data_IF_940127715326
#
_entry.id   IF_940127715326
#
_cell.length_a   1.000
_cell.length_b   1.000
_cell.length_c   1.000
_cell.angle_alpha   90.00
_cell.angle_beta   90.00
_cell.angle_gamma   90.00
#
_symmetry.space_group_name_H-M   'P 1'
#
loop_
_entity.id
_entity.type
_entity.pdbx_description
1 polymer ?
#
# COMPACT_ATOMS: atom_id res chain seq x y z
N UNK A 1 -9.73 10.17 21.80
CA UNK A 1 -8.18 10.42 20.79
C UNK A 1 -9.07 10.30 19.52
N UNK A 2 -9.18 10.89 18.04
CA UNK A 2 -9.38 11.12 17.23
C UNK A 2 -9.70 8.91 16.47
N UNK A 3 -10.62 8.78 15.81
CA UNK A 3 -10.99 7.01 15.68
C UNK A 3 -9.68 6.90 14.94
N UNK A 4 -9.77 5.28 14.68
CA UNK A 4 -9.39 5.09 13.38
C UNK A 4 -9.92 4.71 12.12
N UNK A 5 -10.01 4.87 11.00
CA UNK A 5 -10.85 5.28 9.59
C UNK A 5 -10.81 3.92 8.93
N UNK A 6 -12.00 3.13 8.15
CA UNK A 6 -11.59 2.43 7.20
C UNK A 6 -12.37 3.11 5.94
N UNK A 7 -11.62 3.59 4.84
CA UNK A 7 -12.17 3.58 3.60
C UNK A 7 -12.51 2.47 3.06
N UNK A 8 -13.25 2.14 2.69
CA UNK A 8 -13.94 0.89 1.36
C UNK A 8 -14.91 1.24 0.50
N UNK A 9 -15.22 0.43 -0.76
CA UNK A 9 -16.44 0.99 -1.74
C UNK A 9 -16.77 -0.45 -1.99
N UNK A 10 -17.84 -0.71 -2.42
CA UNK A 10 -18.40 -1.69 -3.50
C UNK A 10 -18.08 -2.21 -4.95
N UNK A 11 -17.45 -0.54 -5.38
CA UNK A 11 -16.84 -0.58 -6.93
C UNK A 11 -15.66 -1.36 -6.58
N UNK A 12 -14.66 -1.74 -5.62
CA UNK A 12 -13.45 -2.66 -5.25
C UNK A 12 -13.67 -4.09 -5.41
N UNK A 13 -14.79 -3.73 -5.08
CA UNK A 13 -15.04 -5.82 -5.66
C UNK A 13 -15.76 -6.12 -6.91
N UNK A 14 -16.28 -5.02 -7.75
CA UNK A 14 -16.36 -5.23 -9.00
C UNK A 14 -14.76 -5.63 -9.95
N UNK A 15 -14.02 -4.84 -9.55
CA UNK A 15 -13.20 -5.10 -10.28
C UNK A 15 -12.47 -6.75 -10.30
N UNK A 16 -12.31 -7.32 -11.38
CA UNK A 16 -12.57 -8.90 -11.40
C UNK A 16 -11.11 -9.36 -12.85
N UNK A 17 -10.04 -9.92 -12.73
CA UNK A 17 -8.91 -9.73 -13.63
C UNK A 17 -9.14 -10.88 -14.35
N UNK A 18 -10.05 -12.05 -13.66
CA UNK A 18 -10.32 -12.97 -14.59
C UNK A 18 -10.73 -14.11 -13.26
N UNK A 19 -10.62 -15.39 -14.01
CA UNK A 19 -10.88 -16.69 -13.24
C UNK A 19 -9.58 -17.01 -12.87
N UNK A 20 -9.59 -17.82 -11.62
CA UNK A 20 -8.21 -18.39 -11.32
C UNK A 20 -7.21 -16.82 -10.96
N UNK A 21 -7.43 -15.94 -11.09
CA UNK A 21 -6.43 -14.76 -11.21
C UNK A 21 -6.39 -14.55 -9.55
N UNK A 22 -5.00 -14.68 -8.73
CA UNK A 22 -4.44 -14.54 -7.13
C UNK A 22 -5.20 -13.12 -6.70
N UNK A 23 -5.13 -12.04 -7.70
CA UNK A 23 -5.76 -11.08 -6.95
C UNK A 23 -7.58 -10.71 -7.75
N UNK A 24 -8.08 -10.87 -6.50
CA UNK A 24 -9.24 -11.55 -7.00
C UNK A 24 -10.13 -10.47 -5.45
N UNK A 25 -11.65 -10.39 -6.08
CA UNK A 25 -12.55 -9.85 -5.05
C UNK A 25 -12.53 -10.73 -3.82
N UNK A 26 -12.09 -11.92 -3.65
CA UNK A 26 -12.43 -12.76 -2.74
C UNK A 26 -11.65 -12.12 -1.39
N UNK A 27 -10.32 -11.71 -1.86
CA UNK A 27 -9.35 -11.01 -0.77
C UNK A 27 -10.10 -9.69 -0.44
N UNK A 28 -11.10 -8.60 -0.85
CA UNK A 28 -11.58 -8.01 -0.19
C UNK A 28 -12.11 -7.86 0.75
N UNK A 29 -13.20 -9.42 0.09
CA UNK A 29 -14.50 -9.72 1.10
C UNK A 29 -13.82 -10.47 2.20
N UNK A 30 -12.76 -11.32 2.62
CA UNK A 30 -11.75 -11.51 3.55
C UNK A 30 -11.42 -10.35 4.64
N UNK A 31 -10.78 -9.47 3.71
CA UNK A 31 -10.40 -8.21 4.62
C UNK A 31 -11.55 -7.60 5.35
N UNK A 32 -12.83 -7.71 4.60
CA UNK A 32 -14.11 -6.52 5.57
C UNK A 32 -14.78 -7.45 6.23
N UNK A 33 -14.48 -8.94 6.14
CA UNK A 33 -15.20 -9.63 7.16
C UNK A 33 -14.48 -9.92 8.09
N UNK A 34 -12.92 -9.87 8.13
CA UNK A 34 -12.38 -9.77 9.23
C UNK A 34 -12.56 -8.74 10.06
N UNK A 35 -12.35 -7.79 9.51
CA UNK A 35 -12.63 -6.19 10.16
C UNK A 35 -14.28 -5.61 10.56
N UNK A 36 -15.11 -6.43 10.35
CA UNK A 36 -16.54 -6.42 10.82
C UNK A 36 -16.54 -7.52 12.07
N UNK A 37 -15.56 -8.17 12.47
CA UNK A 37 -15.87 -8.58 13.69
C UNK A 37 -16.22 -7.65 14.73
N UNK A 38 -16.77 -8.05 16.06
CA UNK A 38 -16.89 -7.75 17.07
C UNK A 38 -15.46 -6.57 17.95
N UNK A 39 -14.27 -7.92 17.97
CA UNK A 39 -13.04 -7.04 18.28
C UNK A 39 -12.89 -5.76 17.56
N UNK A 40 -13.16 -5.40 15.78
CA UNK A 40 -13.20 -4.11 15.70
C UNK A 40 -14.33 -2.91 15.64
N UNK A 41 -15.23 -3.07 16.31
CA UNK A 41 -16.46 -2.14 16.68
C UNK A 41 -16.65 -1.04 17.03
N UNK A 42 -14.99 -0.65 17.08
CA UNK A 42 -14.29 0.75 17.60
C UNK A 42 -13.92 1.61 15.87
N UNK A 43 -13.88 1.35 15.11
CA UNK A 43 -13.15 0.90 13.71
C UNK A 43 -14.90 2.22 13.01
N UNK A 44 -14.47 3.35 12.33
CA UNK A 44 -15.20 4.41 11.82
C UNK A 44 -15.21 3.85 10.72
N UNK A 45 -16.46 3.82 9.75
CA UNK A 45 -16.44 3.43 8.46
C UNK A 45 -16.94 4.00 7.68
N UNK A 46 -15.55 4.41 6.22
CA UNK A 46 -16.07 5.73 5.22
C UNK A 46 -16.15 4.95 3.75
N UNK A 47 -17.45 5.41 2.99
CA UNK A 47 -16.88 5.25 1.73
C UNK A 47 -16.36 5.99 1.18
N UNK A 48 -15.69 5.30 0.60
CA UNK A 48 -13.93 5.52 -0.65
C UNK A 48 -14.63 6.37 -1.29
N UNK A 49 -14.53 7.77 -1.17
CA UNK A 49 -15.08 8.98 -2.57
C UNK A 49 -14.21 8.81 -3.78
N UNK A 50 -14.45 9.10 -4.86
CA UNK A 50 -13.68 9.04 -6.63
C UNK A 50 -12.77 10.15 -6.52
N UNK A 51 -11.35 9.30 -6.68
CA UNK A 51 -10.30 9.74 -7.11
C UNK A 51 -10.50 10.88 -8.16
N UNK A 52 -9.73 11.90 -8.44
CA UNK A 52 -9.97 12.64 -9.36
C UNK A 52 -8.48 13.08 -10.37
N UNK A 53 -8.67 12.71 -12.07
CA UNK A 53 -7.35 13.08 -12.64
C UNK A 53 -6.45 13.81 -12.23
N UNK A 54 -6.12 14.57 -11.87
CA UNK A 54 -5.60 15.58 -11.60
C UNK A 54 -4.72 14.82 -10.48
N UNK A 55 -5.33 14.48 -9.36
CA UNK A 55 -4.96 13.49 -8.43
C UNK A 55 -4.20 12.02 -8.63
N UNK A 56 -4.50 11.77 -9.66
CA UNK A 56 -3.65 10.41 -10.46
C UNK A 56 -2.08 11.18 -11.04
N UNK A 57 -2.66 12.43 -12.04
CA UNK A 57 -1.22 13.46 -12.59
C UNK A 57 -0.12 13.27 -11.74
N UNK A 58 -0.34 13.73 -10.02
CA UNK A 58 0.71 14.10 -9.06
C UNK A 58 1.70 12.51 -9.43
N UNK A 59 1.72 12.03 -9.93
CA UNK A 59 2.08 10.14 -9.87
C UNK A 59 2.46 10.10 -11.43
N UNK A 60 1.30 9.58 -12.44
CA UNK A 60 1.01 9.29 -13.24
C UNK A 60 1.12 10.18 -14.66
N UNK A 61 2.02 9.96 -15.65
CA UNK A 61 1.57 10.66 -16.77
C UNK A 61 0.50 10.70 -17.65
N UNK A 62 0.07 12.25 -18.26
CA UNK A 62 -1.13 12.39 -19.10
C UNK A 62 -1.64 10.96 -20.14
N UNK A 63 -0.49 10.66 -20.91
CA UNK A 63 -0.66 9.89 -21.92
C UNK A 63 -1.15 8.84 -21.28
N UNK A 64 -0.56 7.84 -19.92
CA UNK A 64 -1.01 7.06 -19.45
C UNK A 64 -2.21 6.83 -19.10
N UNK A 65 -2.57 8.35 -18.40
CA UNK A 65 -3.97 7.71 -18.19
C UNK A 65 -4.83 8.01 -19.13
N UNK A 66 -4.47 8.65 -19.82
CA UNK A 66 -5.95 8.55 -21.44
C UNK A 66 -5.75 7.10 -21.97
N UNK A 67 -4.57 6.42 -21.76
CA UNK A 67 -4.67 5.50 -22.90
C UNK A 67 -5.25 4.03 -21.90
N UNK A 68 -4.76 4.44 -20.31
CA UNK A 68 -5.73 3.42 -19.29
C UNK A 68 -7.22 3.59 -19.50
N UNK A 69 -7.30 4.74 -19.20
CA UNK A 69 -9.26 5.49 -19.39
C UNK A 69 -9.75 4.87 -21.00
N UNK A 70 -8.82 5.27 -22.55
CA UNK A 70 -9.16 4.38 -22.92
C UNK A 70 -9.79 3.22 -23.37
N UNK A 71 -8.65 2.30 -23.18
CA UNK A 71 -8.92 0.65 -23.15
C UNK A 71 -9.51 0.32 -21.98
N UNK A 72 -10.01 1.35 -21.02
CA UNK A 72 -10.91 0.24 -19.89
C UNK A 72 -12.20 -0.33 -20.75
N UNK A 73 -12.66 -1.75 -20.56
CA UNK A 73 -13.54 -2.48 -20.93
C UNK A 73 -14.75 -2.39 -20.51
N UNK A 74 -15.72 -2.30 -21.60
CA UNK A 74 -17.40 -2.20 -21.63
C UNK A 74 -17.33 -4.09 -21.20
N UNK A 75 -16.67 -4.59 -21.44
CA UNK A 75 -17.14 -5.98 -21.85
C UNK A 75 -15.80 -6.84 -21.60
N UNK A 76 -15.60 -7.97 -21.03
CA UNK A 76 -14.53 -8.78 -21.26
C UNK A 76 -13.21 -8.18 -20.61
N UNK A 77 -12.26 -8.49 -20.54
CA UNK A 77 -11.20 -8.50 -20.33
C UNK A 77 -9.85 -7.97 -21.23
N UNK A 78 -9.20 -6.49 -20.86
CA UNK A 78 -7.89 -5.84 -21.08
C UNK A 78 -7.08 -6.40 -20.61
N UNK A 79 -5.92 -6.80 -20.97
CA UNK A 79 -4.79 -7.28 -20.06
C UNK A 79 -3.60 -5.94 -20.28
N UNK A 80 -2.97 -5.44 -19.42
CA UNK A 80 -1.93 -4.04 -19.70
C UNK A 80 -0.71 -3.91 -19.70
N UNK A 81 -0.58 -5.69 -19.33
CA UNK A 81 1.16 -5.50 -19.10
C UNK A 81 1.28 -6.68 -19.50
N UNK A 82 0.69 -7.57 -20.67
CA UNK A 82 1.17 -9.34 -21.30
C UNK A 82 0.13 -9.93 -20.25
N UNK A 83 -0.59 -9.46 -19.60
CA UNK A 83 -1.59 -10.47 -18.90
C UNK A 83 -1.56 -10.81 -17.45
N UNK A 84 -0.89 -10.09 -16.46
CA UNK A 84 -0.70 -10.00 -15.22
C UNK A 84 -1.67 -9.02 -14.91
N UNK A 85 -1.98 -7.79 -15.32
CA UNK A 85 -2.08 -6.70 -14.58
C UNK A 85 -3.63 -6.46 -15.90
N UNK A 86 -5.07 -6.74 -15.30
CA UNK A 86 -5.98 -6.88 -16.23
C UNK A 86 -6.98 -5.95 -15.89
N UNK A 87 -7.90 -5.44 -16.37
CA UNK A 87 -9.26 -5.12 -16.20
C UNK A 87 -10.30 -5.58 -16.38
N UNK A 88 -11.40 -5.63 -16.12
CA UNK A 88 -12.75 -5.82 -16.26
C UNK A 88 -13.51 -4.61 -16.16
N UNK A 89 -14.84 -4.66 -16.58
CA UNK A 89 -15.84 -3.61 -16.56
C UNK A 89 -16.14 -2.43 -15.37
N UNK A 90 -15.63 -3.03 -14.31
CA UNK A 90 -15.50 -2.33 -12.90
C UNK A 90 -14.11 -1.80 -12.36
N UNK A 91 -13.17 -2.33 -13.11
CA UNK A 91 -11.96 -2.09 -12.86
C UNK A 91 -12.07 -0.30 -12.53
N UNK A 92 -11.74 0.60 -13.51
CA UNK A 92 -11.74 1.56 -13.72
C UNK A 92 -12.29 2.50 -12.13
N UNK A 93 -13.64 2.60 -12.18
CA UNK A 93 -14.24 2.68 -11.10
C UNK A 93 -13.24 2.30 -9.58
N UNK A 94 -12.96 1.10 -9.76
CA UNK A 94 -12.21 0.49 -8.23
C UNK A 94 -10.92 1.33 -8.21
N UNK A 95 -10.06 1.61 -9.11
CA UNK A 95 -9.09 1.97 -9.29
C UNK A 95 -9.62 3.53 -8.80
N UNK A 96 -10.08 4.19 -8.97
CA UNK A 96 -10.23 6.04 -9.11
C UNK A 96 -10.98 5.74 -7.19
N UNK A 97 -12.05 4.68 -7.00
CA UNK A 97 -11.91 4.39 -5.74
C UNK A 97 -10.71 4.30 -4.89
N UNK A 98 -9.70 3.91 -5.25
CA UNK A 98 -8.39 3.65 -4.55
C UNK A 98 -7.59 4.93 -4.21
N UNK A 99 -7.44 5.32 -5.22
CA UNK A 99 -7.03 6.61 -5.44
C UNK A 99 -7.35 7.54 -4.50
N UNK A 100 -9.19 8.13 -4.15
CA UNK A 100 -10.02 8.64 -3.52
C UNK A 100 -9.69 8.28 -2.22
N UNK A 101 -10.10 7.00 -1.56
CA UNK A 101 -9.92 6.59 -0.29
C UNK A 101 -8.22 6.75 0.01
N UNK A 102 -7.35 6.53 -0.73
CA UNK A 102 -5.68 7.12 0.17
C UNK A 102 -5.77 8.89 0.13
N UNK A 103 -6.48 9.94 -0.73
CA UNK A 103 -6.15 11.27 -0.27
C UNK A 103 -7.16 11.65 0.37
N UNK A 104 -8.60 11.14 1.13
CA UNK A 104 -9.27 11.24 1.52
C UNK A 104 -8.58 10.81 3.23
N UNK A 105 -8.00 10.04 3.45
CA UNK A 105 -6.75 9.51 4.03
C UNK A 105 -6.16 9.97 4.73
N UNK A 106 -5.54 11.08 3.57
CA UNK A 106 -4.33 11.94 4.06
C UNK A 106 -5.36 13.15 4.53
N UNK A 107 -6.24 13.57 3.89
CA UNK A 107 -7.07 14.70 4.49
C UNK A 107 -7.46 14.47 6.03
N UNK A 108 -7.88 13.42 6.02
CA UNK A 108 -8.83 12.98 7.37
C UNK A 108 -7.56 13.18 8.10
N UNK A 109 -6.02 12.33 8.56
CA UNK A 109 -4.97 12.59 9.46
C UNK A 109 -4.96 14.53 9.74
N UNK A 110 -4.68 14.96 8.11
CA UNK A 110 -4.35 16.64 8.67
C UNK A 110 -5.12 17.32 9.07
N UNK A 111 -6.52 17.06 8.92
CA UNK A 111 -7.47 17.42 9.64
C UNK A 111 -8.14 17.22 10.98
N UNK A 112 -7.33 16.35 12.03
CA UNK A 112 -7.33 15.21 12.49
C UNK A 112 -8.84 14.87 12.66
N UNK A 113 -9.67 14.61 11.92
CA UNK A 113 -11.04 13.63 12.18
C UNK A 113 -10.16 12.23 12.06
N UNK A 114 -9.33 11.66 11.94
CA UNK A 114 -8.78 10.24 12.35
C UNK A 114 -7.51 10.67 13.07
N UNK A 115 -6.95 9.53 13.73
CA UNK A 115 -6.01 9.66 14.01
C UNK A 115 -4.64 8.67 13.36
N UNK A 116 -5.24 7.44 12.31
CA UNK A 116 -4.97 7.02 11.48
C UNK A 116 -6.25 5.85 10.54
N UNK A 117 -5.61 5.51 9.24
CA UNK A 117 -6.95 5.07 8.41
C UNK A 117 -5.85 4.10 8.33
N UNK A 118 -7.17 3.42 7.36
CA UNK A 118 -7.03 2.09 6.35
C UNK A 118 -7.64 1.73 5.62
N UNK A 119 -7.12 2.11 4.08
CA UNK A 119 -7.58 2.13 3.14
C UNK A 119 -7.66 0.41 2.92
N UNK A 120 -9.17 -0.39 2.71
CA UNK A 120 -9.34 -1.44 2.61
C UNK A 120 -10.29 -1.37 0.89
N UNK A 121 -9.31 -1.38 0.02
CA UNK A 121 -9.57 -0.86 -1.42
C UNK A 121 -8.53 -2.31 -2.65
N UNK A 122 -9.33 -2.29 -3.49
CA UNK A 122 -8.27 -2.93 -4.35
C UNK A 122 -8.97 -1.95 -5.67
N UNK A 123 -7.99 -2.42 -6.86
CA UNK A 123 -6.82 -3.49 -7.08
C UNK A 123 -5.58 -2.77 -5.70
N UNK A 124 -4.66 -3.37 -6.01
CA UNK A 124 -3.22 -3.10 -5.51
C UNK A 124 -2.69 -1.85 -6.10
N UNK A 125 -1.62 -0.94 -5.61
CA UNK A 125 -0.54 -0.22 -6.30
C UNK A 125 0.86 0.26 -6.60
N UNK A 126 1.32 -0.38 -5.66
CA UNK A 126 2.99 0.13 -5.44
C UNK A 126 3.83 -0.40 -6.77
N UNK A 127 3.82 -1.72 -7.83
CA UNK A 127 4.00 -1.69 -8.83
C UNK A 127 3.52 -0.94 -9.96
N UNK A 128 2.62 -0.26 -10.06
CA UNK A 128 2.35 0.97 -11.00
C UNK A 128 3.40 1.80 -11.43
N UNK A 129 3.97 1.88 -11.85
CA UNK A 129 5.02 3.06 -12.64
C UNK A 129 5.04 4.48 -12.79
N UNK A 130 4.91 5.16 -12.84
CA UNK A 130 4.61 6.73 -13.49
C UNK A 130 4.11 6.69 -15.37
N UNK A 131 4.36 5.46 -15.90
CA UNK A 131 3.75 5.67 -17.25
C UNK A 131 3.42 4.02 -17.83
N UNK A 132 2.91 3.44 -16.28
CA UNK A 132 3.08 1.88 -16.70
C UNK A 132 2.55 0.96 -15.87
N UNK A 133 1.10 0.42 -16.04
CA UNK A 133 0.49 -1.05 -15.03
C UNK A 133 1.07 -1.90 -15.32
N UNK A 134 1.37 -2.50 -14.08
CA UNK A 134 1.98 -4.04 -14.01
C UNK A 134 2.07 -4.39 -12.46
N UNK A 135 2.10 -5.91 -12.52
CA UNK A 135 1.89 -6.50 -10.84
C UNK A 135 0.54 -5.86 -10.59
N UNK A 136 0.01 -6.22 -11.21
CA UNK A 136 -1.97 -6.20 -10.46
C UNK A 136 -1.97 -5.21 -10.70
N UNK A 137 -1.58 -4.14 -10.65
CA UNK A 137 -1.76 -2.38 -9.89
C UNK A 137 -1.42 -2.03 -11.68
N UNK A 138 -2.51 -1.19 -11.39
CA UNK A 138 -3.26 -0.14 -12.36
C UNK A 138 -2.76 1.54 -12.05
N UNK A 139 -2.76 2.35 -11.05
CA UNK A 139 -2.07 3.45 -10.67
C UNK A 139 -1.86 3.43 -8.99
N UNK A 140 -0.53 3.90 -8.48
CA UNK A 140 0.27 3.89 -7.20
C UNK A 140 -0.74 4.70 -6.22
N UNK A 141 -1.70 4.21 -5.38
CA UNK A 141 -2.10 5.54 -4.91
C UNK A 141 -1.18 5.67 -3.46
N UNK A 142 -0.38 4.31 -3.17
CA UNK A 142 0.38 5.22 -2.11
C UNK A 142 1.38 6.43 -2.64
N UNK A 143 2.22 6.08 -3.88
CA UNK A 143 2.96 7.33 -4.35
C UNK A 143 2.03 8.55 -4.25
N UNK A 144 0.74 8.22 -4.54
CA UNK A 144 -0.41 9.45 -5.34
C UNK A 144 -0.69 10.35 -3.99
N UNK A 145 -0.95 9.66 -2.64
CA UNK A 145 -1.20 10.05 -1.57
C UNK A 145 0.16 10.57 -0.88
N UNK A 146 1.29 10.40 -1.23
CA UNK A 146 2.69 10.99 -0.81
C UNK A 146 2.63 12.17 -1.24
N UNK A 147 2.52 11.75 -2.71
CA UNK A 147 2.79 13.20 -3.92
C UNK A 147 1.00 14.54 -3.55
N UNK A 148 0.13 13.55 -3.08
CA UNK A 148 -1.24 14.73 -2.68
C UNK A 148 -0.48 15.67 -1.12
N UNK A 149 0.12 14.45 -0.42
CA UNK A 149 0.02 15.32 0.94
C UNK A 149 1.45 16.43 0.59
N UNK A 150 2.47 16.63 -0.40
CA UNK A 150 3.57 17.29 -0.44
C UNK A 150 2.93 18.32 -0.96
N UNK A 151 2.74 18.15 -2.54
CA UNK A 151 1.95 18.94 -3.61
C UNK A 151 0.86 19.79 -3.14
N UNK A 152 -0.26 19.07 -2.36
CA UNK A 152 -1.42 19.86 -1.85
C UNK A 152 -1.56 20.46 -0.64
N UNK A 153 -0.88 19.75 0.59
CA UNK A 153 -0.96 19.94 1.85
C UNK A 153 0.20 20.89 2.17
N UNK A 154 1.25 20.87 1.31
CA UNK A 154 2.56 21.27 1.69
C UNK A 154 3.26 20.80 2.76
N UNK A 155 3.22 19.73 3.03
CA UNK A 155 4.22 18.66 3.86
C UNK A 155 5.70 18.50 3.51
N UNK A 156 6.36 19.00 4.14
CA UNK A 156 7.74 18.75 3.76
C UNK A 156 8.73 17.71 3.54
N UNK A 157 7.93 16.27 4.60
CA UNK A 157 8.15 14.96 3.99
C UNK A 157 7.57 14.27 4.49
N UNK A 158 7.39 13.40 3.39
CA UNK A 158 6.44 12.20 3.63
C UNK A 158 7.34 10.70 3.09
N UNK A 159 6.88 10.12 4.21
CA UNK A 159 7.41 8.66 4.13
C UNK A 159 6.31 7.49 3.70
N UNK A 160 6.43 6.73 2.47
CA UNK A 160 6.06 5.46 2.48
C UNK A 160 6.97 4.01 2.61
N UNK A 161 5.96 3.51 3.51
CA UNK A 161 7.08 2.45 3.84
C UNK A 161 6.16 1.25 3.66
N UNK A 162 6.89 0.39 3.00
CA UNK A 162 5.89 -0.83 1.98
C UNK A 162 6.71 -2.06 2.64
N UNK A 163 5.67 -3.39 3.20
CA UNK A 163 6.12 -4.56 3.77
C UNK A 163 5.55 -5.28 3.05
N UNK A 164 4.65 -5.14 1.95
CA UNK A 164 4.75 -6.03 0.63
C UNK A 164 6.01 -7.52 0.43
N UNK A 165 5.40 -8.57 0.22
CA UNK A 165 6.70 -9.57 0.15
C UNK A 165 7.42 -9.06 -1.12
N UNK A 166 6.50 -8.13 -2.05
CA UNK A 166 7.56 -7.85 -3.24
C UNK A 166 7.99 -6.38 -3.55
N UNK A 167 9.01 -6.07 -4.08
CA UNK A 167 9.52 -4.99 -3.93
C UNK A 167 8.61 -4.09 -4.83
N UNK A 168 7.77 -2.75 -4.46
CA UNK A 168 7.07 -1.75 -4.87
C UNK A 168 8.11 -0.89 -5.83
N UNK A 169 8.19 -1.43 -7.10
CA UNK A 169 9.22 -0.79 -7.97
C UNK A 169 8.42 0.73 -8.79
N UNK A 170 7.41 0.41 -8.82
CA UNK A 170 6.33 1.97 -9.20
C UNK A 170 6.43 3.16 -7.90
N UNK A 171 7.11 2.71 -6.72
CA UNK A 171 6.90 3.94 -5.72
C UNK A 171 8.02 4.26 -5.75
N UNK A 172 8.94 3.21 -5.73
CA UNK A 172 10.75 3.46 -5.86
C UNK A 172 10.71 4.71 -7.12
N UNK A 173 10.17 4.18 -8.01
CA UNK A 173 10.53 4.93 -9.50
C UNK A 173 9.66 5.93 -9.55
N UNK A 174 8.77 6.40 -8.79
CA UNK A 174 7.85 7.70 -8.40
C UNK A 174 8.70 8.88 -7.59
N UNK A 175 9.15 8.25 -6.87
CA UNK A 175 10.54 8.70 -5.93
C UNK A 175 11.79 8.76 -6.10
N UNK A 176 12.27 8.30 -7.27
CA UNK A 176 13.83 8.31 -7.36
C UNK A 176 14.73 9.48 -7.05
N UNK A 177 13.59 10.65 -7.85
CA UNK A 177 14.27 11.92 -8.21
C UNK A 177 13.80 13.08 -6.98
N UNK A 178 12.80 12.92 -6.03
CA UNK A 178 12.09 13.13 -5.17
C UNK A 178 12.30 13.24 -3.71
N UNK A 179 13.68 13.90 -3.19
CA UNK A 179 14.25 13.87 -2.06
C UNK A 179 13.06 14.39 -0.92
N UNK A 180 12.13 14.81 -1.54
CA UNK A 180 10.88 14.91 -0.45
C UNK A 180 9.84 14.04 0.13
N UNK A 181 10.29 12.99 -0.46
CA UNK A 181 9.68 11.46 -0.70
C UNK A 181 10.54 10.23 -0.41
N UNK A 182 10.25 9.99 0.73
CA UNK A 182 10.85 8.63 1.33
C UNK A 182 10.21 7.53 0.95
N UNK A 183 10.99 6.14 0.36
CA UNK A 183 10.71 4.93 0.41
C UNK A 183 11.02 4.22 0.84
N UNK A 184 10.76 3.03 1.92
CA UNK A 184 11.34 2.00 2.44
C UNK A 184 10.91 1.06 2.16
N UNK A 185 11.29 -0.19 1.43
CA UNK A 185 10.95 -1.32 1.43
C UNK A 185 11.61 -2.40 2.13
N UNK A 186 11.11 -3.50 2.74
CA UNK A 186 11.45 -4.80 2.82
C UNK A 186 10.20 -6.08 2.04
N UNK A 187 11.57 -6.49 0.97
CA UNK A 187 11.31 -7.97 0.37
C UNK A 187 11.66 -8.93 -0.28
N UNK A 188 11.15 -10.21 -0.75
CA UNK A 188 12.25 -11.03 -0.94
C UNK A 188 12.43 -10.95 -2.43
N UNK A 189 14.17 -11.06 -1.97
CA UNK A 189 14.92 -11.09 -3.54
C UNK A 189 15.88 -12.27 -3.32
N UNK A 190 15.64 -13.37 -4.56
CA UNK A 190 15.26 -12.91 -5.72
C UNK A 190 13.42 -13.26 -5.75
N UNK A 191 12.90 -12.06 -6.16
CA UNK A 191 11.58 -12.14 -6.63
C UNK A 191 10.70 -11.20 -7.56
N UNK A 192 9.40 -11.83 -7.86
CA UNK A 192 9.05 -10.53 -8.57
C UNK A 192 9.12 -9.07 -8.44
N UNK A 193 9.46 -8.12 -8.82
CA UNK A 193 9.76 -7.98 -10.12
C UNK A 193 10.93 -8.00 -10.44
N UNK A 194 12.30 -8.56 -9.64
CA UNK A 194 13.54 -8.00 -10.33
C UNK A 194 14.42 -7.33 -9.66
N UNK A 195 13.62 -6.13 -9.10
CA UNK A 195 14.28 -4.66 -8.44
C UNK A 195 14.61 -4.52 -7.13
N UNK A 196 14.83 -3.41 -6.36
CA UNK A 196 14.99 -3.10 -5.20
C UNK A 196 16.29 -3.82 -4.34
N UNK A 197 17.37 -3.64 -5.22
CA UNK A 197 18.74 -3.85 -4.82
C UNK A 197 18.88 -2.66 -3.63
N UNK A 198 19.80 -3.49 -2.48
CA UNK A 198 19.75 -1.89 -1.10
C UNK A 198 21.10 -0.85 -1.69
N UNK A 199 21.43 -1.09 -3.16
CA UNK A 199 22.31 -0.11 -3.70
C UNK A 199 21.85 0.61 -4.64
N UNK A 200 19.98 0.68 -4.75
CA UNK A 200 19.17 1.83 -5.68
C UNK A 200 18.45 2.59 -4.40
N UNK A 201 19.53 3.84 -4.34
CA UNK A 201 19.57 4.55 -3.06
C UNK A 201 18.78 5.86 -3.33
N UNK A 202 18.20 6.18 -4.37
CA UNK A 202 17.33 7.17 -5.00
C UNK A 202 18.81 8.49 -5.01
N UNK A 203 18.17 9.66 -5.59
CA UNK A 203 19.48 10.63 -6.11
C UNK A 203 19.79 11.29 -4.41
N UNK A 204 18.96 11.25 -3.24
CA UNK A 204 19.43 12.13 -1.98
C UNK A 204 19.33 11.04 -1.09
N UNK A 205 19.51 9.83 -1.32
CA UNK A 205 19.70 8.46 -0.26
C UNK A 205 18.04 8.80 0.14
N UNK A 206 16.90 8.80 -0.47
CA UNK A 206 15.93 8.85 -0.39
C UNK A 206 14.87 7.41 -0.54
N UNK A 207 15.68 6.67 -0.70
CA UNK A 207 15.28 4.97 -0.89
C UNK A 207 16.09 3.88 -0.25
N UNK A 208 15.16 3.34 0.17
CA UNK A 208 15.84 2.11 0.96
C UNK A 208 15.39 0.86 0.80
N UNK A 209 15.98 0.08 0.09
CA UNK A 209 15.71 -1.14 0.20
C UNK A 209 16.42 -1.96 0.95
N UNK A 210 15.65 -3.00 2.04
CA UNK A 210 16.09 -3.92 2.84
C UNK A 210 15.75 -5.56 2.00
N UNK A 211 16.37 -6.15 1.23
CA UNK A 211 16.21 -7.46 0.13
C UNK A 211 16.30 -8.54 1.39
N UNK A 212 15.37 -9.26 1.61
CA UNK A 212 15.48 -10.41 2.71
C UNK A 212 15.30 -11.94 1.44
N UNK A 213 16.06 -13.06 1.96
CA UNK A 213 16.28 -14.33 1.32
C UNK A 213 15.00 -15.25 1.31
N UNK A 214 14.71 -15.48 0.47
CA UNK A 214 13.76 -17.01 0.72
C UNK A 214 13.78 -17.77 1.88
N UNK A 215 12.48 -17.84 2.91
CA UNK A 215 12.98 -18.84 4.12
C UNK A 215 12.95 -18.03 4.96
N UNK A 216 12.85 -16.84 5.43
CA UNK A 216 13.28 -15.63 6.01
C UNK A 216 12.32 -15.62 6.86
N UNK A 217 12.78 -15.49 8.50
CA UNK A 217 11.58 -16.02 9.41
C UNK A 217 11.38 -14.69 9.63
N UNK A 218 10.77 -14.66 11.28
CA UNK A 218 10.28 -13.24 11.80
C UNK A 218 11.51 -12.53 12.68
N UNK A 219 12.37 -13.96 13.26
CA UNK A 219 13.70 -13.20 13.98
C UNK A 219 14.41 -12.19 12.94
N UNK A 220 14.75 -13.13 11.55
CA UNK A 220 15.43 -12.65 10.68
C UNK A 220 15.17 -11.16 10.32
N UNK A 221 13.92 -11.26 10.00
CA UNK A 221 12.95 -10.09 9.72
C UNK A 221 13.07 -8.64 10.60
N UNK A 222 13.10 -9.27 11.92
CA UNK A 222 12.78 -8.18 12.76
C UNK A 222 13.90 -7.68 12.80
N UNK A 223 14.89 -8.45 12.71
CA UNK A 223 16.02 -7.93 13.04
C UNK A 223 17.20 -6.93 12.09
N UNK A 224 16.67 -7.26 10.64
CA UNK A 224 17.06 -6.60 9.72
C UNK A 224 16.02 -5.21 9.61
N UNK A 225 14.97 -5.15 9.94
CA UNK A 225 13.75 -4.23 10.18
C UNK A 225 14.30 -3.48 11.21
N UNK A 226 14.93 -3.67 12.32
CA UNK A 226 15.17 -2.42 13.33
C UNK A 226 16.72 -1.91 13.32
N UNK A 227 17.04 -2.82 12.24
CA UNK A 227 18.91 -2.60 12.12
C UNK A 227 18.55 -1.20 10.92
N UNK A 228 18.33 -1.43 9.89
CA UNK A 228 17.89 -1.00 8.45
C UNK A 228 16.70 0.36 8.69
N UNK A 229 16.08 -0.48 8.48
CA UNK A 229 14.64 0.40 7.80
C UNK A 229 14.17 1.25 9.32
N UNK A 230 14.09 1.58 10.08
CA UNK A 230 13.13 1.75 11.62
C UNK A 230 14.26 2.97 11.78
N UNK A 231 15.84 2.95 11.78
CA UNK A 231 16.38 3.99 11.90
C UNK A 231 16.57 5.07 11.35
N UNK A 232 16.37 4.65 9.17
CA UNK A 232 16.48 5.40 8.45
C UNK A 232 14.61 5.81 8.68
N UNK A 233 13.86 5.24 8.53
CA UNK A 233 12.54 6.26 8.66
C UNK A 233 12.32 7.66 9.95
N UNK A 234 13.21 7.11 11.07
CA UNK A 234 13.02 8.03 12.09
C UNK A 234 13.99 8.89 11.62
N UNK A 235 15.14 8.63 10.77
CA UNK A 235 15.86 9.96 10.56
C UNK A 235 15.62 10.81 9.69
N UNK A 236 15.04 10.39 9.05
CA UNK A 236 14.04 10.87 7.75
C UNK A 236 13.24 12.31 8.54
N UNK A 237 12.66 11.85 9.36
CA UNK A 237 11.78 12.51 10.56
C UNK A 237 10.28 13.16 9.42
N UNK A 238 9.72 12.18 8.70
CA UNK A 238 7.95 12.47 8.41
C UNK A 238 7.30 12.71 8.98
N UNK A 239 6.55 13.84 8.07
CA UNK A 239 4.89 14.62 8.83
C UNK A 239 4.17 13.78 8.70
N UNK A 240 4.22 12.72 7.79
CA UNK A 240 3.09 11.71 7.67
C UNK A 240 3.70 10.32 7.27
N UNK A 241 3.32 9.17 7.65
CA UNK A 241 3.61 7.95 6.85
C UNK A 241 2.86 7.16 6.51
N UNK A 242 3.24 6.68 5.24
CA UNK A 242 2.02 5.85 4.54
C UNK A 242 2.52 4.67 4.30
N UNK A 243 1.77 3.87 4.47
CA UNK A 243 1.88 2.25 4.90
C UNK A 243 1.11 1.29 3.82
N UNK A 244 2.48 0.83 2.38
CA UNK A 244 1.77 -0.03 1.67
C UNK A 244 1.85 -1.39 2.55
N UNK A 245 0.57 -1.98 2.78
CA UNK A 245 0.29 -3.07 3.74
C UNK A 245 -0.02 -4.20 2.79
N UNK A 246 0.94 -4.58 1.81
CA UNK A 246 1.01 -5.81 2.00
C UNK A 246 0.75 -7.60 2.92
N UNK A 247 0.09 -8.37 2.76
CA UNK A 247 -0.17 -9.52 3.97
C UNK A 247 0.47 -10.89 2.73
N UNK A 248 0.85 -10.81 1.82
CA UNK A 248 2.18 -11.82 1.05
C UNK A 248 3.43 -12.17 1.44
N UNK A 249 3.81 -11.56 2.56
CA UNK A 249 5.11 -12.13 3.29
C UNK A 249 4.86 -13.43 4.39
N UNK A 250 3.31 -13.62 4.24
CA UNK A 250 2.76 -14.47 5.72
C UNK A 250 3.24 -15.80 5.15
N UNK A 251 3.53 -16.40 5.36
CA UNK A 251 3.75 -18.15 5.61
C UNK A 251 2.83 -18.70 4.85
N UNK A 252 1.63 -18.43 4.96
CA UNK A 252 0.82 -19.20 4.32
C UNK A 252 0.72 -18.67 2.71
N UNK A 253 0.96 -17.44 2.55
CA UNK A 253 1.19 -16.98 0.71
C UNK A 253 1.69 -17.54 -0.37
N UNK A 254 0.58 -18.18 -1.20
CA UNK A 254 1.38 -19.30 -2.56
C UNK A 254 2.42 -18.62 -3.26
N UNK A 255 2.35 -17.34 -3.21
CA UNK A 255 3.48 -16.44 -4.18
C UNK A 255 4.48 -15.93 -3.92
N UNK A 256 5.13 -16.03 -2.37
CA UNK A 256 6.48 -15.76 -2.49
C UNK A 256 6.90 -16.95 -0.92
N UNK A 257 7.82 -17.15 -0.48
CA UNK A 257 8.43 -18.18 0.04
C UNK A 257 9.06 -17.33 1.55
N UNK A 258 8.81 -16.40 1.85
CA UNK A 258 9.03 -15.47 3.47
C UNK A 258 7.79 -16.05 4.28
N UNK A 259 8.28 -16.52 5.77
CA UNK A 259 7.59 -17.59 6.65
C UNK A 259 7.25 -16.05 7.70
N UNK A 260 6.90 -15.06 7.47
CA UNK A 260 6.15 -14.19 8.32
C UNK A 260 4.66 -14.64 8.99
N UNK A 261 4.10 -14.28 10.49
CA UNK A 261 3.17 -14.55 10.68
C UNK A 261 2.52 -13.36 11.25
N UNK A 262 1.21 -13.24 11.98
CA UNK A 262 0.30 -12.39 12.32
C UNK A 262 1.15 -11.28 13.01
N UNK A 263 1.72 -11.88 14.37
CA UNK A 263 2.47 -11.38 14.73
C UNK A 263 3.36 -10.34 14.57
N UNK A 264 3.97 -10.36 13.61
CA UNK A 264 5.06 -9.75 12.94
C UNK A 264 4.54 -8.48 12.07
N UNK A 265 3.34 -8.22 11.41
CA UNK A 265 2.24 -7.69 11.30
C UNK A 265 2.25 -6.66 11.99
N UNK A 266 1.36 -7.05 13.20
CA UNK A 266 1.46 -6.48 14.06
C UNK A 266 2.63 -5.34 14.38
N UNK A 267 3.45 -6.35 14.52
CA UNK A 267 4.65 -5.56 15.56
C UNK A 267 5.62 -4.72 14.43
N UNK A 268 5.68 -4.69 12.96
CA UNK A 268 6.28 -4.05 12.08
C UNK A 268 5.17 -2.74 12.55
N UNK A 269 3.79 -2.48 12.20
CA UNK A 269 2.83 -1.68 12.44
C UNK A 269 3.35 -0.88 13.98
N UNK A 270 3.06 -1.17 14.98
CA UNK A 270 3.29 -0.79 15.93
C UNK A 270 4.72 -0.26 15.97
N UNK A 271 5.68 -0.18 15.45
CA UNK A 271 6.73 0.29 15.34
C UNK A 271 6.97 1.75 14.66
N UNK A 272 6.12 1.62 13.73
CA UNK A 272 5.68 2.69 12.33
C UNK A 272 4.93 3.21 12.70
N UNK A 273 3.66 2.85 13.58
CA UNK A 273 3.10 3.96 14.85
C UNK A 273 3.86 4.47 15.87
N UNK A 274 4.82 4.31 16.66
CA UNK A 274 5.39 4.99 17.14
C UNK A 274 6.52 5.90 16.77
N UNK A 275 6.85 5.66 15.52
CA UNK A 275 7.69 6.82 15.12
C UNK A 275 6.61 7.71 14.31
N UNK A 276 5.61 7.35 13.99
CA UNK A 276 4.95 8.39 13.76
C UNK A 276 4.33 8.71 14.82
N UNK A 277 4.26 9.01 16.34
CA UNK A 277 3.79 9.33 17.45
C UNK A 277 5.28 10.40 17.64
N UNK A 278 6.07 10.22 17.37
CA UNK A 278 7.36 10.58 17.66
C UNK A 278 7.57 12.04 16.54
N UNK A 279 7.24 11.61 15.07
CA UNK A 279 7.58 12.82 14.13
C UNK A 279 6.35 13.26 13.90
N UNK A 280 5.56 12.95 13.93
CA UNK A 280 4.07 13.27 13.05
C UNK A 280 2.90 13.53 13.95
N UNK A 281 2.61 13.63 15.07
CA UNK A 281 1.44 13.42 15.81
C UNK A 281 0.47 12.28 15.49
N UNK A 282 0.98 11.35 15.58
CA UNK A 282 0.57 9.89 15.30
C UNK A 282 0.19 9.66 13.72
N UNK A 283 0.08 10.67 13.03
CA UNK A 283 -0.74 10.31 11.21
C UNK A 283 0.01 9.53 10.59
N UNK A 284 -0.79 8.28 10.46
CA UNK A 284 -0.67 6.93 9.72
C UNK A 284 -1.45 6.59 8.53
N UNK A 285 -1.37 6.87 7.17
CA UNK A 285 -2.48 6.14 6.26
C UNK A 285 -1.87 5.01 5.80
N UNK A 286 -2.70 3.27 6.44
CA UNK A 286 -2.13 2.17 5.66
C UNK A 286 -2.95 1.97 4.08
N UNK A 287 -2.29 1.42 3.25
CA UNK A 287 -3.32 1.06 2.21
C UNK A 287 -2.67 -0.76 1.74
N UNK A 288 -4.29 -1.20 1.20
CA UNK A 288 -4.02 -2.60 1.23
C UNK A 288 -3.36 -2.51 -0.08
N UNK A 289 -2.02 -3.65 -0.01
CA UNK A 289 -1.59 -3.97 -1.68
C UNK A 289 -1.68 -5.55 -1.34
N UNK A 290 -0.35 -6.51 -1.16
CA UNK A 290 -0.77 -7.76 -1.65
C UNK A 290 -1.25 -8.63 -0.21
N UNK A 291 -1.81 -9.97 -0.90
CA UNK A 291 -1.92 -11.31 0.18
C UNK A 291 -2.81 -12.22 -0.54
N UNK A 292 -2.83 -13.14 -0.65
CA UNK A 292 -3.22 -14.35 -1.61
C UNK A 292 -3.49 -15.42 -1.01
N UNK A 293 -3.11 -15.64 0.47
CA UNK A 293 -3.52 -16.68 1.28
C UNK A 293 -4.78 -15.93 2.00
N UNK A 294 -6.10 -16.50 1.90
CA UNK A 294 -6.71 -15.86 2.31
C UNK A 294 -6.86 -15.75 4.23
N UNK A 295 -6.61 -17.20 4.66
CA UNK A 295 -6.22 -17.00 6.20
C UNK A 295 -4.99 -16.67 6.38
N UNK A 296 -3.79 -16.31 5.87
CA UNK A 296 -2.89 -15.03 5.92
C UNK A 296 -3.14 -14.04 5.58
N UNK A 297 -4.02 -13.16 4.82
CA UNK A 297 -4.25 -11.88 4.22
C UNK A 297 -5.69 -11.76 5.86
N UNK A 298 -6.43 -12.55 6.33
CA UNK A 298 -7.05 -12.26 7.51
C UNK A 298 -6.42 -12.20 8.47
N UNK A 299 -5.26 -13.36 8.89
CA UNK A 299 -4.49 -12.83 10.21
C UNK A 299 -4.07 -11.80 10.21
N UNK A 300 -2.93 -10.92 8.80
CA UNK A 300 -2.20 -10.39 9.03
C UNK A 300 -3.32 -8.90 8.56
N UNK A 301 -3.97 -8.70 8.24
CA UNK A 301 -4.88 -7.58 8.38
C UNK A 301 -5.54 -7.60 9.79
N UNK A 302 -6.05 -8.43 10.37
CA UNK A 302 -5.83 -7.99 11.68
C UNK A 302 -5.17 -7.62 12.62
N UNK A 303 -3.33 -8.36 12.27
CA UNK A 303 -2.93 -7.91 13.40
C UNK A 303 -2.30 -6.47 13.16
N UNK A 304 -2.56 -6.52 11.97
CA UNK A 304 -2.33 -4.77 11.39
C UNK A 304 -3.38 -4.06 11.81
N UNK A 305 -4.37 -4.08 11.44
CA UNK A 305 -5.55 -3.04 12.14
C UNK A 305 -5.44 -2.97 13.80
N UNK A 306 -5.67 -3.81 14.28
CA UNK A 306 -5.30 -4.26 15.66
C UNK A 306 -4.23 -2.96 15.85
N UNK A 307 -3.15 -3.16 15.85
CA UNK A 307 -1.62 -2.00 15.95
C UNK A 307 -1.83 -0.85 15.66
N UNK A 308 -2.78 -0.73 14.46
CA UNK A 308 -3.22 0.97 14.40
C UNK A 308 -3.93 1.47 15.80
N UNK A 309 -5.25 0.37 16.32
CA UNK A 309 -6.18 1.20 17.02
C UNK A 309 -5.88 0.44 18.30
N UNK A 310 -4.29 -0.02 18.38
CA UNK A 310 -3.58 0.48 20.20
C UNK A 310 -2.60 1.72 20.15
N UNK A 311 -3.36 2.96 20.54
CA UNK A 311 -2.46 4.04 20.43
C UNK A 311 -2.50 4.79 22.16
#
# INVERSE_FOLDING_TARGET
MPPTLVYTHAACLKHQPGPHHPESPERLKTVLQTLRSPEFAALEWRDAPMGTLEQVQLIHSQDFIDEVAEIAPKHGYMPLDGGDTVMSPGSWEAVMRCVGAACAGVDAVLNKDARNVFCATRPCGHHAEPGKAMGFCIFNQAAIAAAYAYDVHKLERVAVVDFDVHHGNGTQAAFYDRPELFYASSHQSPLYPGTGKSAETGVSHNILNVPLPPGCDSDLFRSRIEADMLPAVREFRPELIIISAGFDAHRLDPLAALRLDDDDFHWITRELVRIADETCEGRVVSILEGGYSMEGLSGGTRAHVRALMET
#
